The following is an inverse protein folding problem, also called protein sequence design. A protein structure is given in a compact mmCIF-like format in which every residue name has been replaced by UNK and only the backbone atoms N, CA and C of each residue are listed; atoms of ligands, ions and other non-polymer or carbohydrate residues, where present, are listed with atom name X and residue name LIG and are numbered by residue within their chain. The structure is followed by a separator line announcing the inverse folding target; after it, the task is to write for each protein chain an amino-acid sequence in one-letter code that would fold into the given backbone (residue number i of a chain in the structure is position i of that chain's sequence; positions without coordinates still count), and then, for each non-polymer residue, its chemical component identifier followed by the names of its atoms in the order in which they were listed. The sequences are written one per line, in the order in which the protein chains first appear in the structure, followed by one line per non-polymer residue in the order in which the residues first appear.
data_IF_768155605266
#
_entry.id   IF_768155605266
#
_cell.length_a   1.000
_cell.length_b   1.000
_cell.length_c   1.000
_cell.angle_alpha   90.00
_cell.angle_beta   90.00
_cell.angle_gamma   90.00
#
_symmetry.space_group_name_H-M   'P 1'
#
loop_
_entity.id
_entity.type
_entity.pdbx_description
1 polymer ?
#
# COMPACT_ATOMS: atom_id res chain seq x y z
N UNK A 1 9.65 -8.45 -27.48
CA UNK A 1 10.71 -8.18 -28.06
C UNK A 1 10.95 -8.42 -29.36
N UNK A 2 11.51 -8.55 -30.41
CA UNK A 2 11.11 -8.97 -32.25
C UNK A 2 12.91 -9.33 -32.17
N UNK A 3 13.57 -10.12 -31.39
CA UNK A 3 14.85 -10.66 -31.46
C UNK A 3 14.99 -12.01 -31.54
N UNK A 4 15.76 -12.98 -31.71
CA UNK A 4 16.68 -13.99 -31.25
C UNK A 4 17.39 -13.78 -29.79
N UNK A 5 17.60 -15.12 -29.27
CA UNK A 5 18.32 -14.78 -28.21
C UNK A 5 19.69 -14.62 -28.40
N UNK A 6 20.11 -15.00 -29.66
CA UNK A 6 21.74 -14.55 -29.75
C UNK A 6 21.69 -12.66 -29.96
N UNK A 7 20.73 -12.11 -30.83
CA UNK A 7 20.73 -10.82 -30.82
C UNK A 7 20.72 -9.76 -29.67
N UNK A 8 20.52 -10.38 -28.36
CA UNK A 8 20.31 -9.50 -27.42
C UNK A 8 21.77 -9.75 -26.45
N UNK A 9 22.20 -8.10 -25.88
CA UNK A 9 23.54 -8.62 -25.78
C UNK A 9 23.36 -8.92 -23.93
N UNK A 10 22.78 -9.85 -23.46
CA UNK A 10 22.72 -10.06 -21.59
C UNK A 10 23.83 -10.00 -20.88
N UNK A 11 25.03 -9.25 -21.55
CA UNK A 11 25.79 -8.83 -20.49
C UNK A 11 25.84 -7.57 -19.83
N UNK A 12 24.75 -6.89 -20.13
CA UNK A 12 24.14 -5.61 -20.53
C UNK A 12 23.55 -5.62 -19.05
N UNK A 13 23.15 -6.62 -19.00
CA UNK A 13 21.82 -7.12 -17.98
C UNK A 13 22.23 -7.53 -16.68
N UNK A 14 23.22 -8.50 -17.07
CA UNK A 14 24.60 -8.94 -16.25
C UNK A 14 25.00 -7.99 -15.49
N UNK A 15 25.57 -6.77 -16.37
CA UNK A 15 26.04 -5.95 -15.29
C UNK A 15 25.15 -5.18 -14.21
N UNK A 16 23.86 -5.01 -14.70
CA UNK A 16 22.98 -4.10 -14.18
C UNK A 16 22.41 -5.07 -12.58
N UNK A 17 22.73 -6.01 -12.39
CA UNK A 17 22.47 -7.35 -11.16
C UNK A 17 21.24 -7.84 -11.62
N UNK A 18 20.93 -8.44 -12.86
CA UNK A 18 20.07 -8.93 -13.78
C UNK A 18 20.54 -10.35 -13.82
N UNK A 19 21.06 -11.59 -13.00
CA UNK A 19 21.99 -12.64 -13.31
C UNK A 19 20.94 -13.67 -14.50
N UNK A 20 20.14 -13.63 -14.22
CA UNK A 20 18.80 -14.79 -14.65
C UNK A 20 17.71 -14.21 -15.72
N UNK A 21 18.35 -14.50 -16.97
CA UNK A 21 17.05 -13.73 -17.78
C UNK A 21 16.94 -15.27 -18.96
N UNK A 22 15.75 -15.05 -19.22
CA UNK A 22 15.03 -15.77 -20.44
C UNK A 22 14.46 -15.46 -21.24
N UNK A 23 14.10 -15.34 -22.67
CA UNK A 23 13.60 -14.97 -23.85
C UNK A 23 13.23 -16.29 -25.13
N UNK A 24 12.08 -15.89 -24.98
CA UNK A 24 10.92 -16.93 -26.10
C UNK A 24 10.73 -15.51 -27.02
N UNK A 25 11.56 -16.32 -28.39
CA UNK A 25 11.65 -15.52 -29.19
C UNK A 25 10.32 -16.29 -30.54
N UNK A 26 9.39 -15.55 -31.15
CA UNK A 26 8.63 -16.41 -32.17
C UNK A 26 9.76 -17.13 -33.06
N UNK A 27 9.23 -18.57 -34.08
CA UNK A 27 9.81 -19.10 -34.90
C UNK A 27 10.24 -18.58 -36.07
N UNK A 28 9.12 -18.09 -36.46
CA UNK A 28 9.42 -16.29 -37.49
C UNK A 28 10.32 -15.28 -37.04
N UNK A 29 11.46 -15.40 -37.73
CA UNK A 29 12.51 -14.47 -37.05
C UNK A 29 11.78 -13.35 -36.76
N UNK A 30 12.26 -12.06 -36.60
CA UNK A 30 12.08 -10.59 -35.85
C UNK A 30 10.53 -10.23 -35.96
N UNK A 31 9.63 -11.51 -35.86
CA UNK A 31 8.27 -11.23 -35.68
C UNK A 31 7.54 -10.82 -34.31
N UNK A 32 7.67 -12.14 -33.02
CA UNK A 32 7.42 -11.49 -31.79
C UNK A 32 8.13 -12.18 -30.88
N UNK A 33 7.88 -11.95 -29.63
CA UNK A 33 8.95 -12.79 -28.25
C UNK A 33 9.07 -12.06 -27.13
N UNK A 34 8.58 -12.40 -26.17
CA UNK A 34 8.79 -11.76 -24.71
C UNK A 34 10.00 -12.40 -23.93
N UNK A 35 10.30 -11.46 -23.04
CA UNK A 35 11.12 -11.91 -22.62
C UNK A 35 11.48 -11.36 -20.91
N UNK A 36 12.07 -12.33 -19.73
CA UNK A 36 11.77 -11.77 -18.21
C UNK A 36 13.25 -12.04 -17.72
N UNK A 37 13.84 -10.65 -17.29
CA UNK A 37 14.99 -10.39 -16.61
C UNK A 37 14.77 -10.72 -15.20
N UNK A 38 15.79 -11.01 -14.64
CA UNK A 38 15.28 -11.27 -13.00
C UNK A 38 16.63 -10.89 -12.10
N UNK A 39 16.93 -10.61 -11.25
CA UNK A 39 17.65 -10.37 -10.46
C UNK A 39 17.72 -11.62 -9.34
N UNK A 40 16.93 -12.15 -9.06
CA UNK A 40 16.54 -13.12 -8.37
C UNK A 40 16.66 -14.59 -9.36
N UNK A 41 17.13 -16.29 -8.89
CA UNK A 41 17.10 -17.15 -9.16
C UNK A 41 15.17 -17.64 -9.02
N UNK A 42 14.86 -17.81 -10.35
CA UNK A 42 13.47 -18.67 -10.08
C UNK A 42 13.38 -19.83 -10.05
N UNK A 43 12.78 -20.66 -9.53
CA UNK A 43 12.25 -22.09 -9.12
C UNK A 43 12.05 -23.01 -9.94
N UNK A 44 11.53 -22.40 -11.17
CA UNK A 44 10.95 -23.37 -12.44
C UNK A 44 10.95 -21.80 -13.40
N UNK A 45 10.54 -22.61 -14.54
CA UNK A 45 10.81 -21.36 -15.59
C UNK A 45 9.81 -22.37 -16.76
N UNK A 46 9.07 -21.51 -17.48
CA UNK A 46 8.17 -22.92 -18.39
C UNK A 46 8.23 -21.17 -19.14
N UNK A 47 8.86 -21.89 -20.28
CA UNK A 47 8.92 -21.00 -22.13
C UNK A 47 7.85 -22.24 -22.61
N UNK A 48 6.70 -20.82 -22.81
CA UNK A 48 5.68 -20.61 -23.15
C UNK A 48 4.51 -21.40 -22.52
N UNK A 49 3.38 -21.24 -23.43
CA UNK A 49 1.60 -22.32 -22.70
C UNK A 49 1.51 -23.57 -22.13
N UNK A 50 2.28 -24.10 -23.50
CA UNK A 50 2.24 -25.63 -23.84
C UNK A 50 1.24 -25.45 -24.66
N UNK A 51 0.64 -24.89 -26.00
CA UNK A 51 -0.02 -24.84 -26.95
C UNK A 51 0.89 -24.35 -28.15
N UNK A 52 0.97 -24.57 -28.64
CA UNK A 52 1.74 -24.88 -30.02
C UNK A 52 1.79 -23.90 -30.44
N UNK A 53 0.46 -23.44 -31.49
CA UNK A 53 0.43 -22.25 -32.12
C UNK A 53 0.68 -20.98 -31.60
N UNK A 54 0.78 -20.63 -29.98
CA UNK A 54 0.94 -19.52 -29.30
C UNK A 54 2.58 -19.55 -28.87
N UNK A 55 2.86 -20.77 -28.74
CA UNK A 55 4.66 -20.96 -28.76
C UNK A 55 5.64 -20.55 -29.71
N UNK A 56 5.06 -21.17 -30.86
CA UNK A 56 5.27 -21.00 -31.97
C UNK A 56 5.48 -19.32 -32.74
N UNK A 57 4.85 -18.66 -31.87
CA UNK A 57 4.35 -17.17 -32.04
C UNK A 57 5.49 -16.42 -30.80
N UNK A 58 6.01 -17.20 -29.75
CA UNK A 58 6.94 -17.00 -28.94
C UNK A 58 6.02 -15.45 -28.04
N UNK A 59 4.98 -15.74 -27.40
CA UNK A 59 3.87 -14.90 -26.96
C UNK A 59 3.90 -15.12 -25.41
N UNK A 60 4.36 -16.11 -24.65
CA UNK A 60 4.27 -16.34 -23.33
C UNK A 60 5.70 -16.72 -22.13
N UNK A 61 6.29 -16.37 -21.25
CA UNK A 61 6.82 -17.12 -20.32
C UNK A 61 6.50 -16.60 -19.12
N UNK A 62 6.86 -17.69 -18.20
CA UNK A 62 6.64 -17.86 -17.04
C UNK A 62 8.07 -17.79 -16.11
N UNK A 63 7.82 -17.52 -14.76
CA UNK A 63 8.74 -17.74 -14.15
C UNK A 63 8.03 -17.87 -12.92
N UNK A 64 8.58 -19.35 -11.96
CA UNK A 64 7.58 -19.36 -10.83
C UNK A 64 9.07 -18.95 -9.89
N UNK A 65 8.94 -18.22 -8.25
CA UNK A 65 9.55 -18.34 -7.69
C UNK A 65 8.87 -18.99 -5.89
N UNK A 66 9.31 -18.96 -4.90
CA UNK A 66 8.96 -19.83 -3.87
C UNK A 66 7.44 -19.56 -4.02
N UNK A 67 6.69 -18.65 -3.86
CA UNK A 67 5.56 -17.78 -3.19
C UNK A 67 4.69 -17.15 -4.23
N UNK A 68 5.24 -16.80 -5.37
CA UNK A 68 4.43 -16.28 -6.57
C UNK A 68 5.32 -16.76 -7.63
N UNK A 69 4.48 -16.37 -9.12
CA UNK A 69 5.10 -16.58 -9.75
C UNK A 69 4.66 -15.26 -11.24
N UNK A 70 5.26 -14.82 -12.27
CA UNK A 70 5.28 -13.60 -13.30
C UNK A 70 5.31 -14.46 -14.65
N UNK A 71 4.38 -14.21 -15.36
CA UNK A 71 3.90 -14.23 -16.86
C UNK A 71 4.30 -12.92 -17.08
N UNK A 72 4.94 -12.78 -18.56
CA UNK A 72 5.32 -12.28 -19.28
C UNK A 72 4.32 -12.06 -21.02
N UNK A 73 3.73 -11.68 -21.09
CA UNK A 73 2.60 -11.96 -22.06
C UNK A 73 2.62 -10.53 -23.43
N UNK A 74 2.56 -11.29 -24.28
CA UNK A 74 2.46 -10.12 -25.75
C UNK A 74 1.14 -10.95 -26.44
N UNK A 75 0.09 -10.78 -26.00
CA UNK A 75 -1.22 -10.88 -26.95
C UNK A 75 -0.93 -10.45 -28.74
N UNK A 76 -1.55 -10.89 -29.41
CA UNK A 76 -1.41 -10.83 -31.07
C UNK A 76 -2.08 -9.52 -30.93
N UNK A 77 -1.49 -8.65 -31.85
CA UNK A 77 -2.42 -7.35 -32.76
C UNK A 77 -3.19 -8.58 -33.69
N UNK A 78 -4.42 -7.68 -33.97
CA UNK A 78 -5.19 -7.49 -35.32
C UNK A 78 -5.34 -6.41 -36.07
N UNK A 79 -4.36 -5.68 -36.11
CA UNK A 79 -4.06 -4.23 -37.13
C UNK A 79 -4.52 -5.01 -38.20
N UNK A 80 -4.17 -5.79 -38.90
CA UNK A 80 -4.29 -6.95 -39.95
C UNK A 80 -5.71 -7.84 -39.99
N UNK A 81 -6.90 -7.38 -40.49
CA UNK A 81 -8.43 -8.17 -40.11
C UNK A 81 -8.33 -9.71 -40.34
N UNK A 82 -7.07 -10.24 -41.15
CA UNK A 82 -6.93 -11.84 -41.36
C UNK A 82 -6.46 -12.12 -40.08
N UNK A 83 -5.97 -11.42 -39.10
CA UNK A 83 -5.26 -12.18 -37.73
C UNK A 83 -6.55 -11.42 -36.28
N UNK A 84 -7.59 -11.11 -36.79
CA UNK A 84 -8.63 -10.96 -35.76
C UNK A 84 -9.08 -12.60 -35.20
N UNK A 85 -9.45 -13.59 -36.04
CA UNK A 85 -9.74 -14.85 -35.96
C UNK A 85 -8.82 -16.01 -35.12
N UNK A 86 -7.29 -15.63 -35.49
CA UNK A 86 -6.08 -16.14 -34.77
C UNK A 86 -5.85 -15.13 -33.43
N UNK A 87 -6.15 -14.10 -32.88
CA UNK A 87 -6.45 -13.20 -31.55
C UNK A 87 -7.49 -13.55 -30.76
N UNK A 88 -8.76 -14.02 -31.26
CA UNK A 88 -9.85 -14.48 -30.20
C UNK A 88 -9.65 -15.58 -30.07
N UNK A 89 -9.11 -16.83 -30.95
CA UNK A 89 -8.59 -17.83 -30.58
C UNK A 89 -7.97 -18.01 -29.68
N UNK A 90 -6.80 -17.34 -29.35
CA UNK A 90 -5.45 -16.97 -28.54
C UNK A 90 -6.30 -16.80 -26.96
N UNK A 91 -7.29 -15.86 -27.28
CA UNK A 91 -7.91 -14.65 -25.85
C UNK A 91 -8.34 -16.03 -25.13
N UNK A 92 -9.61 -17.00 -25.57
CA UNK A 92 -10.40 -17.76 -24.85
C UNK A 92 -9.01 -19.10 -24.96
N UNK A 93 -8.53 -19.40 -25.49
CA UNK A 93 -6.92 -20.34 -25.14
C UNK A 93 -6.74 -19.98 -24.01
N UNK A 94 -5.91 -18.97 -23.99
CA UNK A 94 -5.12 -18.25 -22.72
C UNK A 94 -6.07 -17.96 -21.64
N UNK A 95 -7.42 -17.76 -21.48
CA UNK A 95 -7.91 -17.45 -20.87
C UNK A 95 -8.11 -19.11 -19.86
N UNK A 96 -8.64 -19.93 -20.86
CA UNK A 96 -8.23 -21.15 -20.34
C UNK A 96 -7.20 -22.15 -19.93
N UNK A 97 -5.92 -21.46 -19.91
CA UNK A 97 -4.40 -21.48 -19.54
C UNK A 97 -4.66 -21.02 -18.43
N UNK A 98 -5.45 -19.80 -18.16
CA UNK A 98 -4.65 -19.03 -16.77
C UNK A 98 -5.71 -19.43 -15.68
N UNK A 99 -6.81 -19.95 -16.13
CA UNK A 99 -7.64 -20.65 -15.33
C UNK A 99 -7.30 -21.97 -15.07
N UNK A 100 -6.69 -23.06 -15.50
CA UNK A 100 -6.08 -23.65 -14.98
C UNK A 100 -5.26 -23.58 -14.13
N UNK A 101 -4.32 -22.97 -14.88
CA UNK A 101 -2.96 -22.30 -14.29
C UNK A 101 -3.20 -22.08 -12.63
N UNK A 102 -3.89 -20.78 -12.20
CA UNK A 102 -4.16 -20.34 -10.85
C UNK A 102 -4.67 -21.30 -10.15
N UNK A 103 -5.41 -22.64 -10.16
CA UNK A 103 -5.53 -23.95 -9.36
C UNK A 103 -4.50 -24.44 -8.80
N UNK A 104 -3.21 -24.19 -9.43
CA UNK A 104 -1.74 -24.84 -9.16
C UNK A 104 -0.88 -23.38 -8.57
N UNK A 105 -1.00 -22.31 -9.13
CA UNK A 105 -0.70 -21.48 -8.68
C UNK A 105 -1.63 -20.29 -8.68
N UNK A 106 -2.00 -20.30 -7.39
CA UNK A 106 -2.98 -19.13 -7.10
C UNK A 106 -2.19 -17.96 -7.21
N UNK A 107 -1.10 -17.24 -6.67
CA UNK A 107 -0.23 -16.00 -6.98
C UNK A 107 0.20 -15.82 -8.01
N UNK A 108 -0.38 -15.54 -8.92
CA UNK A 108 0.34 -15.33 -10.16
C UNK A 108 -0.47 -13.65 -11.07
N UNK A 109 1.33 -12.73 -11.19
CA UNK A 109 1.24 -11.82 -11.58
C UNK A 109 1.34 -11.50 -13.45
N UNK A 110 0.51 -11.17 -14.05
CA UNK A 110 0.27 -11.49 -15.34
C UNK A 110 0.99 -9.98 -15.89
N UNK A 111 1.97 -9.63 -16.75
CA UNK A 111 2.48 -8.40 -17.34
C UNK A 111 2.64 -8.72 -18.89
N UNK A 112 2.28 -7.65 -19.47
CA UNK A 112 2.16 -7.42 -20.79
C UNK A 112 1.49 -6.58 -21.79
N UNK A 113 1.17 -6.35 -23.02
CA UNK A 113 0.73 -6.05 -23.54
C UNK A 113 -0.26 -7.11 -24.34
N UNK A 114 -1.72 -6.79 -24.06
CA UNK A 114 -3.15 -7.89 -24.49
C UNK A 114 -2.81 -6.90 -25.50
N UNK A 115 -2.77 -6.20 -26.59
CA UNK A 115 -3.71 -5.68 -27.19
C UNK A 115 -4.88 -5.15 -27.70
N UNK A 116 -5.56 -5.07 -26.52
CA UNK A 116 -6.73 -4.50 -26.00
C UNK A 116 -7.06 -3.36 -25.01
N UNK A 117 -7.86 -2.46 -25.22
CA UNK A 117 -7.97 -1.34 -24.34
C UNK A 117 -9.48 -1.85 -23.71
N UNK A 118 -9.25 -1.74 -22.40
CA UNK A 118 -10.70 -2.84 -21.71
C UNK A 118 -11.86 -1.81 -21.81
N UNK A 119 -11.55 0.31 -21.07
CA UNK A 119 -12.48 0.88 -21.07
C UNK A 119 -12.60 2.00 -21.97
N UNK A 120 -13.83 3.03 -22.27
CA UNK A 120 -13.44 4.22 -23.34
C UNK A 120 -12.30 4.67 -22.63
N UNK A 121 -12.56 5.31 -21.82
CA UNK A 121 -10.92 6.01 -20.85
C UNK A 121 -9.34 5.59 -21.08
N UNK A 122 -9.80 4.60 -21.74
CA UNK A 122 -7.91 3.53 -21.94
C UNK A 122 -7.62 4.53 -23.99
N UNK A 123 -8.47 4.97 -24.32
CA UNK A 123 -8.26 5.42 -25.79
C UNK A 123 -9.08 6.50 -25.97
N UNK A 124 -7.71 6.86 -26.87
CA UNK A 124 -8.48 8.46 -27.42
C UNK A 124 -9.22 8.34 -28.65
N UNK A 125 -10.67 8.84 -28.83
CA UNK A 125 -11.60 8.83 -29.51
C UNK A 125 -12.45 7.53 -29.66
N UNK A 126 -12.96 6.93 -28.50
CA UNK A 126 -13.46 5.28 -28.78
C UNK A 126 -14.90 5.50 -29.66
N UNK A 127 -15.71 6.29 -29.64
CA UNK A 127 -16.59 6.79 -30.65
C UNK A 127 -16.37 6.10 -32.19
N UNK A 128 -15.17 6.39 -32.83
CA UNK A 128 -14.82 6.38 -34.09
C UNK A 128 -13.98 5.07 -33.93
N UNK A 129 -13.23 4.54 -32.91
CA UNK A 129 -12.06 3.39 -32.70
C UNK A 129 -12.83 2.30 -32.28
N UNK A 130 -14.39 2.42 -31.75
CA UNK A 130 -15.57 1.55 -31.69
C UNK A 130 -15.20 -0.17 -32.26
N UNK A 131 -15.07 -0.01 -33.67
CA UNK A 131 -14.95 -1.13 -34.84
C UNK A 131 -13.65 -1.07 -35.29
N UNK A 132 -12.58 -1.20 -34.73
CA UNK A 132 -11.05 -1.24 -35.16
C UNK A 132 -10.32 -2.17 -33.87
N UNK A 133 -9.92 -3.18 -34.42
CA UNK A 133 -9.07 -4.28 -33.66
C UNK A 133 -8.33 -3.84 -32.62
N UNK A 134 -8.46 -4.06 -30.88
CA UNK A 134 -7.57 -3.68 -30.02
C UNK A 134 -9.19 -3.01 -29.38
N UNK A 135 -10.05 -2.33 -29.84
CA UNK A 135 -11.26 -1.43 -28.94
C UNK A 135 -12.71 -2.48 -29.71
N UNK A 136 -12.70 -3.09 -30.16
CA UNK A 136 -13.99 -4.45 -30.75
C UNK A 136 -14.85 -4.73 -29.56
N UNK A 137 -15.85 -5.20 -29.66
CA UNK A 137 -16.71 -5.02 -28.37
C UNK A 137 -16.25 -6.01 -27.76
N UNK A 138 -16.24 -7.02 -28.56
CA UNK A 138 -15.84 -8.57 -28.54
C UNK A 138 -14.57 -8.40 -27.51
N UNK A 139 -13.83 -8.18 -28.25
CA UNK A 139 -12.47 -7.67 -27.05
C UNK A 139 -12.45 -7.41 -25.61
N UNK A 140 -13.76 -6.50 -25.58
CA UNK A 140 -13.47 -5.74 -24.56
C UNK A 140 -14.20 -6.49 -23.35
N UNK A 141 -15.38 -7.34 -24.06
CA UNK A 141 -15.86 -8.30 -22.92
C UNK A 141 -14.93 -9.76 -23.07
N UNK A 142 -14.79 -10.23 -23.59
CA UNK A 142 -13.19 -11.14 -23.30
C UNK A 142 -12.37 -10.67 -22.37
N UNK A 143 -12.05 -9.25 -22.47
CA UNK A 143 -10.84 -8.87 -21.42
C UNK A 143 -11.64 -8.90 -20.13
N UNK A 144 -12.90 -8.21 -20.00
CA UNK A 144 -13.91 -8.03 -18.93
C UNK A 144 -14.15 -9.58 -18.07
N UNK A 145 -14.61 -10.54 -19.26
CA UNK A 145 -14.54 -11.99 -18.60
C UNK A 145 -13.26 -12.43 -18.25
N UNK A 146 -12.18 -12.29 -18.58
CA UNK A 146 -10.81 -12.56 -18.40
C UNK A 146 -10.13 -11.95 -16.63
N UNK A 147 -10.79 -11.14 -17.00
CA UNK A 147 -10.32 -10.12 -15.15
C UNK A 147 -11.34 -10.96 -14.45
N UNK A 148 -12.72 -11.34 -14.40
CA UNK A 148 -13.66 -11.50 -13.87
C UNK A 148 -13.42 -13.31 -13.50
N UNK A 149 -13.03 -14.17 -14.33
CA UNK A 149 -13.38 -15.92 -14.37
C UNK A 149 -11.60 -16.23 -14.29
N UNK A 150 -10.64 -15.22 -14.29
CA UNK A 150 -9.22 -15.42 -13.46
C UNK A 150 -9.20 -15.24 -12.48
N UNK A 151 -10.17 -14.19 -11.96
CA UNK A 151 -9.77 -13.54 -10.51
C UNK A 151 -9.12 -12.52 -10.37
N UNK A 152 -8.30 -11.66 -11.63
CA UNK A 152 -7.50 -10.84 -11.76
C UNK A 152 -8.10 -9.27 -11.84
N UNK A 153 -7.29 -8.50 -11.25
CA UNK A 153 -7.32 -6.75 -10.97
C UNK A 153 -6.66 -6.62 -12.41
N UNK A 154 -7.35 -5.07 -12.71
CA UNK A 154 -6.25 -4.13 -13.54
C UNK A 154 -5.51 -2.93 -12.43
N UNK A 155 -4.40 -3.57 -12.12
CA UNK A 155 -3.33 -2.44 -11.14
C UNK A 155 -3.64 -1.72 -10.89
N UNK A 156 -3.30 -1.05 -12.74
CA UNK A 156 -3.21 0.39 -13.06
C UNK A 156 -4.63 1.59 -12.83
N UNK A 157 -5.67 0.15 -13.19
CA UNK A 157 -7.02 1.11 -12.91
C UNK A 157 -7.52 1.57 -11.59
N UNK A 158 -6.75 0.32 -10.57
CA UNK A 158 -7.01 0.55 -9.72
C UNK A 158 -6.78 1.61 -8.62
N UNK A 159 -5.05 2.07 -9.12
CA UNK A 159 -4.66 3.49 -8.74
C UNK A 159 -4.94 4.53 -9.59
N UNK A 160 -5.21 4.45 -10.40
CA UNK A 160 -5.16 5.65 -11.57
C UNK A 160 -7.01 5.58 -12.45
N UNK A 161 -7.58 6.43 -11.84
CA UNK A 161 -8.98 6.94 -12.69
C UNK A 161 -8.99 8.17 -13.77
N UNK A 162 -7.67 8.89 -13.78
CA UNK A 162 -7.75 9.62 -14.52
C UNK A 162 -7.48 9.10 -15.85
N UNK A 163 -8.24 10.11 -17.27
CA UNK A 163 -7.94 10.04 -18.43
C UNK A 163 -6.30 10.17 -19.10
N UNK A 164 -6.23 9.84 -20.15
CA UNK A 164 -5.41 10.30 -21.17
C UNK A 164 -3.61 9.86 -20.62
N UNK A 165 -3.83 8.65 -19.75
CA UNK A 165 -2.64 7.55 -19.16
C UNK A 165 -3.15 6.85 -20.54
N UNK A 166 -1.87 6.39 -21.78
CA UNK A 166 -1.81 5.60 -22.94
C UNK A 166 -0.03 4.73 -22.58
N UNK A 167 -0.04 3.67 -22.99
CA UNK A 167 0.55 3.18 -23.28
C UNK A 167 1.22 2.36 -24.86
N UNK A 168 0.43 3.01 -25.61
CA UNK A 168 0.56 2.60 -26.97
C UNK A 168 0.20 3.99 -27.89
N UNK A 169 0.66 4.81 -28.76
CA UNK A 169 0.61 5.55 -30.13
C UNK A 169 0.65 5.23 -31.39
N UNK A 170 -0.08 5.73 -32.57
CA UNK A 170 0.33 5.09 -33.72
C UNK A 170 1.71 6.33 -34.12
N UNK A 171 2.67 5.92 -34.96
CA UNK A 171 4.18 6.68 -35.51
C UNK A 171 3.29 7.54 -36.30
N UNK A 172 1.50 7.59 -37.09
CA UNK A 172 0.96 8.37 -37.60
C UNK A 172 0.72 9.83 -37.47
N UNK A 173 0.21 10.53 -37.87
CA UNK A 173 -0.35 12.11 -37.27
C UNK A 173 0.24 12.68 -35.93
N UNK A 174 1.26 12.60 -35.71
CA UNK A 174 2.12 12.83 -34.31
C UNK A 174 1.06 12.55 -33.13
N UNK A 175 0.75 11.21 -33.25
CA UNK A 175 0.12 10.57 -32.33
C UNK A 175 0.15 10.98 -31.02
N UNK A 176 1.29 10.37 -30.49
CA UNK A 176 1.82 10.48 -29.39
C UNK A 176 2.48 11.94 -29.00
N UNK A 177 2.39 13.40 -30.13
CA UNK A 177 2.61 14.64 -29.20
C UNK A 177 1.47 15.25 -29.28
N UNK A 178 0.46 14.22 -29.82
CA UNK A 178 -1.01 14.77 -29.25
C UNK A 178 -1.30 14.37 -28.43
N UNK A 179 -1.18 13.06 -27.61
CA UNK A 179 -1.57 12.09 -26.98
C UNK A 179 -2.16 11.19 -27.35
N UNK A 180 -2.60 10.89 -28.54
CA UNK A 180 -3.59 10.21 -29.52
C UNK A 180 -3.70 8.36 -29.20
N UNK A 181 -3.45 7.93 -27.59
CA UNK A 181 -3.08 6.82 -27.45
C UNK A 181 -4.18 5.94 -27.16
N UNK A 182 -3.74 4.50 -26.88
CA UNK A 182 -4.39 3.44 -26.39
C UNK A 182 -3.68 2.90 -24.92
N UNK A 183 -4.38 2.30 -24.08
CA UNK A 183 -3.64 1.52 -23.24
C UNK A 183 -4.12 0.18 -23.44
N UNK A 184 -3.23 -0.54 -23.76
CA UNK A 184 -3.26 -1.82 -24.00
C UNK A 184 -2.04 -2.91 -23.35
N UNK A 185 -1.11 -2.01 -22.16
CA UNK A 185 -0.11 -2.77 -21.63
C UNK A 185 -1.12 -2.60 -20.24
N UNK A 186 -0.95 -3.68 -19.30
CA UNK A 186 -1.61 -4.45 -18.26
C UNK A 186 -0.68 -4.97 -17.32
N UNK A 187 -0.39 -4.32 -15.90
CA UNK A 187 0.15 -5.62 -14.92
C UNK A 187 -1.61 -5.95 -14.11
N UNK A 188 -1.73 -6.93 -14.13
CA UNK A 188 -3.01 -7.76 -13.34
C UNK A 188 -2.63 -8.49 -11.78
N UNK A 189 -3.38 -7.64 -10.87
CA UNK A 189 -2.89 -8.22 -9.95
C UNK A 189 -3.36 -7.28 -8.65
N UNK A 190 -3.54 -8.50 -7.37
CA UNK A 190 -3.88 -8.39 -6.27
C UNK A 190 -5.08 -8.58 -5.24
N UNK A 191 -4.47 -8.82 -3.92
CA UNK A 191 -5.36 -9.54 -2.88
C UNK A 191 -4.65 -8.57 -1.64
N UNK A 192 -5.57 -8.12 -1.05
CA UNK A 192 -5.28 -7.49 0.70
C UNK A 192 -5.65 -8.60 2.31
N UNK A 193 -4.83 -8.41 2.77
CA UNK A 193 -5.72 -9.35 3.46
C UNK A 193 -5.40 -8.16 4.70
N UNK A 194 -6.75 -8.64 5.72
CA UNK A 194 -6.77 -8.11 6.82
C UNK A 194 -7.97 -8.45 7.97
N UNK A 195 -7.39 -7.64 8.90
CA UNK A 195 -8.68 -7.98 10.27
C UNK A 195 -9.94 -7.40 9.88
N UNK A 196 -9.50 -5.95 9.46
CA UNK A 196 -10.67 -4.84 9.59
C UNK A 196 -11.20 -4.17 8.06
N UNK A 197 -11.68 -5.84 7.40
CA UNK A 197 -12.34 -5.51 5.87
C UNK A 197 -13.18 -4.56 5.94
N UNK A 198 -14.01 -3.76 6.58
CA UNK A 198 -14.88 -2.67 6.64
C UNK A 198 -14.36 -1.34 6.48
N UNK A 199 -12.87 -0.52 7.39
CA UNK A 199 -12.23 0.07 7.30
C UNK A 199 -11.42 0.22 5.39
N UNK A 200 -11.06 -0.74 5.62
CA UNK A 200 -10.22 -1.10 4.60
C UNK A 200 -11.49 -1.04 3.53
N UNK A 201 -11.91 -1.08 3.22
CA UNK A 201 -13.03 -1.17 1.90
C UNK A 201 -13.89 0.36 2.27
N UNK A 202 -14.30 0.73 3.05
CA UNK A 202 -14.46 2.19 2.96
C UNK A 202 -13.29 3.60 2.74
N UNK A 203 -12.17 3.00 2.92
CA UNK A 203 -10.65 3.74 2.41
C UNK A 203 -10.48 3.24 1.29
N UNK A 204 -10.64 2.16 0.35
CA UNK A 204 -10.70 1.74 -0.61
C UNK A 204 -11.60 2.62 -1.48
N UNK A 205 -12.88 2.94 -1.21
CA UNK A 205 -14.07 3.10 -1.71
C UNK A 205 -13.70 4.46 -1.70
N UNK A 206 -13.44 5.52 -1.13
CA UNK A 206 -13.28 6.35 -0.34
C UNK A 206 -12.30 7.19 -1.87
N UNK A 207 -11.15 6.12 -1.76
CA UNK A 207 -10.19 6.20 -2.64
C UNK A 207 -10.25 5.92 -4.26
N UNK A 208 -11.39 5.39 -4.27
CA UNK A 208 -11.88 4.68 -5.58
C UNK A 208 -10.80 3.88 -5.81
N UNK A 209 -10.34 2.96 -5.33
CA UNK A 209 -9.39 1.93 -5.38
C UNK A 209 -10.15 0.38 -5.43
N UNK A 210 -9.80 -0.50 -6.22
CA UNK A 210 -11.13 -1.71 -6.31
C UNK A 210 -9.78 -3.13 -5.82
N UNK A 211 -9.88 -3.76 -4.48
CA UNK A 211 -9.32 -4.63 -4.24
C UNK A 211 -9.98 -6.30 -3.64
N UNK A 212 -9.12 -7.22 -3.91
CA UNK A 212 -9.45 -8.35 -3.30
C UNK A 212 -9.00 -8.35 -1.97
N UNK A 213 -10.14 -8.43 -0.80
CA UNK A 213 -9.77 -8.05 0.28
C UNK A 213 -10.08 -9.74 1.19
N UNK A 214 -8.88 -10.11 1.47
CA UNK A 214 -8.89 -11.49 2.53
C UNK A 214 -9.45 -11.21 4.08
N UNK A 215 -10.23 -11.57 4.29
CA UNK A 215 -10.97 -11.62 5.63
C UNK A 215 -10.22 -12.63 6.51
N UNK A 216 -9.03 -12.43 7.57
CA UNK A 216 -8.55 -12.84 8.43
C UNK A 216 -8.34 -12.72 9.85
N UNK A 217 -8.42 -13.73 10.64
CA UNK A 217 -8.75 -13.72 12.31
C UNK A 217 -7.62 -14.48 12.27
N UNK A 218 -6.78 -13.60 12.81
CA UNK A 218 -5.25 -13.53 13.68
C UNK A 218 -4.22 -12.92 12.94
N UNK A 219 -2.83 -13.43 13.19
CA UNK A 219 -1.77 -12.79 13.01
C UNK A 219 -1.93 -12.13 11.03
N UNK A 220 -1.59 -11.11 10.78
CA UNK A 220 -2.44 -10.47 9.63
C UNK A 220 -1.11 -10.59 8.83
N UNK A 221 0.32 -10.57 9.62
CA UNK A 221 1.42 -10.29 9.33
C UNK A 221 2.51 -11.58 8.52
N UNK A 222 2.04 -12.47 8.64
CA UNK A 222 2.14 -13.60 8.05
C UNK A 222 1.53 -14.12 6.60
N UNK A 223 0.61 -13.63 6.48
CA UNK A 223 -0.48 -13.72 5.15
C UNK A 223 0.50 -13.45 3.98
N UNK A 224 1.57 -12.47 3.87
CA UNK A 224 2.29 -12.12 2.60
C UNK A 224 3.43 -13.52 2.23
N UNK A 225 3.71 -13.79 3.40
CA UNK A 225 5.22 -15.07 3.88
C UNK A 225 4.44 -16.21 3.65
N UNK A 226 3.10 -16.31 3.43
CA UNK A 226 2.47 -17.75 3.02
C UNK A 226 1.96 -17.81 1.60
N UNK A 227 1.79 -16.66 1.43
CA UNK A 227 1.02 -16.02 -0.21
C UNK A 227 -0.24 -15.98 -0.25
N UNK A 228 -0.79 -15.65 0.82
CA UNK A 228 -2.22 -15.72 1.10
C UNK A 228 -2.53 -14.10 0.18
N UNK A 229 -1.88 -13.21 0.42
CA UNK A 229 -2.07 -11.78 0.36
C UNK A 229 -0.78 -11.28 -0.65
N UNK A 230 -0.84 -10.33 -1.09
CA UNK A 230 -0.12 -9.32 -1.75
C UNK A 230 0.47 -8.45 -0.83
N UNK A 231 -0.39 -7.51 -0.06
CA UNK A 231 0.18 -6.66 0.60
C UNK A 231 -1.08 -6.70 2.16
N UNK A 232 -0.73 -6.28 3.12
CA UNK A 232 -1.94 -6.26 4.39
C UNK A 232 -2.23 -4.88 4.68
N UNK A 233 -3.27 -4.95 5.26
CA UNK A 233 -3.57 -3.56 6.44
C UNK A 233 -3.93 -4.22 7.90
N UNK A 234 -3.02 -3.32 8.19
CA UNK A 234 -3.23 -4.14 10.03
C UNK A 234 -2.73 -2.96 10.68
N UNK A 235 -3.43 -2.84 11.87
CA UNK A 235 -2.74 -1.81 12.95
C UNK A 235 -0.92 -1.63 13.52
N UNK A 236 -0.51 -0.60 13.30
CA UNK A 236 0.94 -0.56 13.31
C UNK A 236 1.58 0.35 14.91
N UNK A 237 2.01 -0.20 15.64
CA UNK A 237 2.46 0.57 17.04
C UNK A 237 3.66 0.69 16.72
N UNK A 238 4.67 0.03 17.08
CA UNK A 238 6.13 0.01 17.12
C UNK A 238 6.90 -0.42 15.56
N UNK A 239 5.70 -0.84 15.05
CA UNK A 239 6.52 -1.59 13.91
C UNK A 239 7.46 -2.31 13.86
N UNK A 240 7.63 -3.09 15.07
CA UNK A 240 8.38 -4.08 15.48
C UNK A 240 8.04 -5.50 14.58
N UNK A 241 7.21 -6.11 14.29
CA UNK A 241 6.13 -7.04 13.87
C UNK A 241 6.18 -7.09 12.42
N UNK A 242 5.76 -5.75 11.62
CA UNK A 242 6.10 -6.03 10.36
C UNK A 242 7.19 -5.94 9.96
N UNK A 243 8.84 -5.15 10.41
CA UNK A 243 10.03 -5.64 10.40
C UNK A 243 10.55 -7.02 10.43
N UNK A 244 10.16 -7.83 11.40
CA UNK A 244 10.08 -9.05 11.26
C UNK A 244 9.73 -9.83 10.68
N UNK A 245 8.93 -9.79 10.02
CA UNK A 245 7.97 -10.58 8.83
C UNK A 245 8.58 -9.24 7.71
N UNK A 246 9.20 -8.66 7.66
CA UNK A 246 9.90 -8.42 6.05
C UNK A 246 9.06 -7.20 5.47
N UNK A 247 7.86 -6.78 6.10
CA UNK A 247 7.20 -5.83 5.87
C UNK A 247 7.48 -4.27 6.06
N UNK A 248 7.19 -3.41 5.38
CA UNK A 248 7.33 -1.86 5.65
C UNK A 248 5.89 -1.06 5.30
N UNK A 249 5.73 -0.16 6.18
CA UNK A 249 4.53 0.62 5.77
C UNK A 249 4.69 1.58 4.51
N UNK A 250 3.30 1.54 4.29
CA UNK A 250 3.59 2.16 2.60
C UNK A 250 2.30 2.83 2.71
N UNK A 251 1.47 2.92 3.83
CA UNK A 251 0.45 4.19 3.67
C UNK A 251 -0.55 4.11 4.75
N UNK A 252 -0.76 5.73 5.11
CA UNK A 252 -1.67 5.23 6.85
C UNK A 252 -3.16 5.35 6.11
N UNK A 253 -3.88 4.80 6.61
CA UNK A 253 -5.23 4.41 6.45
C UNK A 253 -5.96 5.49 7.25
N UNK A 254 -5.83 5.07 8.53
CA UNK A 254 -5.78 5.72 9.73
C UNK A 254 -5.25 6.17 10.83
N UNK A 255 -5.42 6.94 11.65
CA UNK A 255 -4.57 7.27 13.08
C UNK A 255 -5.83 6.63 14.16
N UNK A 256 -5.38 5.51 14.59
CA UNK A 256 -6.51 5.05 15.62
C UNK A 256 -5.85 5.45 17.49
N UNK A 257 -6.38 5.90 18.00
CA UNK A 257 -6.49 6.45 19.72
C UNK A 257 -8.05 5.57 20.34
N UNK A 258 -7.60 5.66 21.98
CA UNK A 258 -8.51 4.84 22.56
C UNK A 258 -9.61 6.52 22.84
N UNK A 259 -10.91 6.14 22.10
CA UNK A 259 -12.12 7.60 22.26
C UNK A 259 -13.10 7.01 23.44
N UNK A 260 -13.51 7.67 24.33
CA UNK A 260 -15.21 7.46 24.54
C UNK A 260 -16.08 7.77 24.10
N UNK A 261 -17.07 6.98 23.43
CA UNK A 261 -18.21 6.98 22.56
C UNK A 261 -19.70 6.42 23.36
N UNK A 262 -20.41 7.87 22.81
CA UNK A 262 -21.31 7.87 23.65
C UNK A 262 -22.74 7.65 22.46
N UNK A 263 -23.89 6.97 22.98
CA UNK A 263 -25.50 7.23 22.01
C UNK A 263 -25.71 8.60 21.73
N UNK A 264 -25.83 9.15 21.05
CA UNK A 264 -26.53 10.31 20.90
C UNK A 264 -27.71 10.91 21.60
N UNK A 265 -28.73 9.70 21.92
CA UNK A 265 -30.27 9.54 22.64
C UNK A 265 -29.98 8.94 23.75
N UNK A 266 -28.99 9.67 24.82
CA UNK A 266 -29.24 9.30 26.20
C UNK A 266 -30.47 10.01 26.84
N UNK A 267 -30.26 8.91 28.08
CA UNK A 267 -31.55 9.91 29.20
C UNK A 267 -30.53 10.83 30.06
N UNK A 268 -30.95 12.07 30.63
CA UNK A 268 -30.63 12.77 31.58
C UNK A 268 -29.69 12.01 32.89
N UNK A 269 -30.28 10.84 33.36
CA UNK A 269 -29.45 10.11 34.10
C UNK A 269 -28.13 9.48 33.81
N UNK A 270 -28.17 9.00 32.08
CA UNK A 270 -27.23 8.46 31.93
C UNK A 270 -26.31 9.52 31.42
N UNK A 271 -26.55 10.62 30.86
CA UNK A 271 -25.93 11.83 30.81
C UNK A 271 -25.08 12.45 32.01
N UNK A 272 -25.45 12.71 32.89
CA UNK A 272 -24.85 12.89 34.09
C UNK A 272 -23.55 11.78 34.56
N UNK A 273 -23.99 10.45 34.41
CA UNK A 273 -22.59 9.74 34.65
C UNK A 273 -21.56 9.96 33.71
N UNK A 274 -21.53 10.15 32.78
CA UNK A 274 -21.18 10.55 31.41
C UNK A 274 -20.44 11.61 31.78
N UNK A 275 -20.55 12.69 31.66
CA UNK A 275 -20.37 13.95 32.46
C UNK A 275 -19.25 13.96 33.76
N UNK A 276 -19.72 13.03 34.50
CA UNK A 276 -18.78 12.67 35.71
C UNK A 276 -17.61 11.93 35.27
N UNK A 277 -18.12 10.47 34.34
CA UNK A 277 -16.66 9.98 33.83
C UNK A 277 -16.11 11.61 32.99
N UNK A 278 -16.05 11.93 32.32
CA UNK A 278 -14.96 12.91 31.34
C UNK A 278 -14.73 13.37 32.38
N UNK A 279 -15.34 14.12 33.54
CA UNK A 279 -13.99 15.32 34.19
C UNK A 279 -13.43 14.16 34.79
N UNK A 280 -13.53 13.23 35.41
CA UNK A 280 -12.29 12.15 35.80
C UNK A 280 -11.55 12.00 35.34
N UNK A 281 -11.49 11.57 33.77
CA UNK A 281 -10.71 11.59 32.54
C UNK A 281 -10.00 12.71 32.79
N UNK A 282 -10.57 13.85 32.54
CA UNK A 282 -9.82 15.36 32.21
C UNK A 282 -9.05 15.42 32.94
N UNK A 283 -9.54 15.37 34.64
CA UNK A 283 -8.84 15.30 35.62
C UNK A 283 -7.27 14.67 35.94
N UNK A 284 -7.40 13.23 35.59
CA UNK A 284 -6.45 12.56 34.96
C UNK A 284 -5.18 13.06 33.94
N UNK A 285 -6.04 13.19 33.10
CA UNK A 285 -5.04 13.91 32.05
C UNK A 285 -4.35 15.11 32.41
N UNK A 286 -5.02 16.13 32.92
CA UNK A 286 -4.28 17.42 33.40
C UNK A 286 -3.56 17.24 34.27
N UNK A 287 -3.82 16.32 35.50
CA UNK A 287 -2.66 16.32 36.74
C UNK A 287 -0.90 15.62 36.01
N UNK A 288 -1.39 14.65 34.61
CA UNK A 288 -0.43 14.25 34.15
C UNK A 288 1.01 15.08 33.58
N UNK A 289 0.78 16.26 33.52
CA UNK A 289 1.05 17.56 32.70
C UNK A 289 1.68 18.30 34.09
N UNK A 290 1.47 17.81 35.40
CA UNK A 290 1.82 18.54 36.38
C UNK A 290 2.77 17.63 37.16
N UNK A 291 3.86 18.28 38.43
CA UNK A 291 4.58 17.52 39.00
C UNK A 291 4.41 18.31 40.05
N UNK A 292 3.90 17.52 41.11
CA UNK A 292 3.97 17.89 43.02
C UNK A 292 5.70 17.93 43.17
N UNK A 293 5.87 19.09 43.67
CA UNK A 293 7.27 19.66 44.49
C UNK A 293 7.21 20.01 45.89
N UNK A 294 7.98 19.23 46.81
CA UNK A 294 8.25 19.79 48.07
C UNK A 294 9.85 20.39 47.79
N UNK A 295 9.41 21.23 48.85
CA UNK A 295 11.30 21.71 48.88
C UNK A 295 11.64 22.25 50.44
N UNK A 296 12.49 22.25 50.81
CA UNK A 296 12.98 22.99 52.15
C UNK A 296 14.33 24.51 51.76
N UNK A 297 13.75 25.30 52.54
CA UNK A 297 14.45 26.77 52.11
C UNK A 297 14.00 27.47 53.79
N UNK A 298 15.28 28.30 53.29
CA UNK A 298 15.24 29.62 54.65
C UNK A 298 14.11 30.59 54.63
N UNK A 299 13.80 30.93 55.38
CA UNK A 299 12.51 31.65 55.71
C UNK A 299 12.64 32.94 55.12
N UNK A 300 14.15 33.38 55.19
CA UNK A 300 14.71 35.06 54.43
C UNK A 300 14.14 34.62 53.18
N UNK A 301 14.05 33.79 52.51
CA UNK A 301 14.15 33.01 50.63
C UNK A 301 12.47 32.83 50.35
N UNK A 302 12.05 32.56 51.01
CA UNK A 302 10.11 32.32 50.59
C UNK A 302 10.23 33.38 49.72
N UNK A 303 9.96 34.69 49.92
CA UNK A 303 9.35 35.53 48.84
C UNK A 303 10.07 35.37 47.24
N UNK A 304 11.61 35.23 47.21
CA UNK A 304 12.15 34.77 46.61
C UNK A 304 12.25 33.91 45.31
N UNK A 305 11.69 32.80 46.16
CA UNK A 305 11.05 31.17 45.52
C UNK A 305 9.92 31.83 44.95
N UNK A 306 8.84 32.27 45.68
CA UNK A 306 7.66 32.80 45.21
C UNK A 306 7.45 33.12 43.65
N UNK A 307 8.10 33.97 43.76
CA UNK A 307 8.68 34.38 41.98
C UNK A 307 8.59 33.62 41.11
N UNK A 308 9.62 32.75 41.49
CA UNK A 308 10.26 31.09 40.90
C UNK A 308 9.09 29.89 40.58
N UNK A 309 8.09 29.80 41.84
CA UNK A 309 6.94 29.10 42.23
C UNK A 309 5.82 29.61 42.43
N UNK A 310 4.71 29.70 41.24
CA UNK A 310 4.18 30.57 41.44
C UNK A 310 2.42 30.02 41.45
N UNK A 311 2.87 28.76 41.27
CA UNK A 311 2.19 27.94 41.61
C UNK A 311 0.59 27.81 40.72
N UNK A 312 -0.54 26.74 40.97
CA UNK A 312 -1.61 26.97 40.20
C UNK A 312 -2.20 27.98 41.40
N UNK A 313 -1.70 28.69 42.00
CA UNK A 313 -2.35 29.87 42.96
C UNK A 313 -1.66 30.60 43.73
N UNK A 314 -0.68 29.76 44.32
CA UNK A 314 0.32 30.21 45.46
C UNK A 314 1.18 28.82 45.89
N UNK A 315 2.28 28.90 46.14
CA UNK A 315 2.97 27.99 46.84
C UNK A 315 1.96 27.71 48.94
N UNK A 316 1.65 26.47 49.43
CA UNK A 316 1.66 26.23 50.42
C UNK A 316 3.64 26.17 51.35
N UNK A 317 3.16 26.80 52.58
CA UNK A 317 3.79 26.83 53.30
C UNK A 317 4.09 26.54 54.77
N UNK A 318 5.06 25.70 55.41
CA UNK A 318 4.70 24.80 56.44
C UNK A 318 6.16 24.92 56.93
N UNK A 319 5.99 25.76 58.65
CA UNK A 319 7.31 26.06 59.23
C UNK A 319 7.94 24.03 59.80
N UNK A 320 9.49 24.07 59.56
CA UNK A 320 9.75 23.01 59.94
C UNK A 320 10.41 22.72 61.40
N UNK A 321 10.71 21.76 62.18
CA UNK A 321 11.18 21.83 62.86
C UNK A 321 12.18 22.08 63.35
N UNK A 322 13.07 22.39 62.46
CA UNK A 322 14.56 23.69 62.35
C UNK A 322 14.08 24.98 62.13
N UNK A 323 14.12 25.79 63.19
CA UNK A 323 14.39 27.28 63.84
C UNK A 323 15.00 27.69 62.09
N UNK A 324 13.65 28.52 61.29
CA UNK A 324 14.46 29.20 60.53
C UNK A 324 14.80 28.87 59.18
N UNK A 325 13.53 27.47 59.22
CA UNK A 325 13.56 26.92 57.99
C UNK A 325 11.68 26.33 57.59
N UNK A 326 11.63 26.56 56.41
CA UNK A 326 10.03 25.81 56.10
C UNK A 326 9.86 25.03 54.57
N UNK A 327 9.16 23.76 54.78
CA UNK A 327 8.62 23.43 53.49
C UNK A 327 7.84 24.01 52.59
N UNK A 328 8.20 23.96 51.52
CA UNK A 328 7.38 24.98 50.05
C UNK A 328 6.49 23.46 49.36
N UNK A 329 5.63 23.62 49.31
CA UNK A 329 4.48 22.34 48.44
C UNK A 329 3.94 23.16 47.00
N UNK A 330 4.74 22.77 45.85
CA UNK A 330 3.86 23.84 44.60
C UNK A 330 3.89 22.73 43.87
N UNK A 331 3.03 23.11 42.82
CA UNK A 331 2.80 22.24 41.31
C UNK A 331 2.98 22.95 40.21
N UNK A 332 3.74 22.35 39.42
CA UNK A 332 4.48 23.52 38.77
C UNK A 332 4.30 21.86 37.01
N UNK A 333 4.37 22.68 35.76
CA UNK A 333 4.57 22.15 34.99
C UNK A 333 5.70 20.94 34.55
N UNK A 334 5.11 19.86 33.83
CA UNK A 334 6.43 18.92 34.00
C UNK A 334 7.88 19.51 32.45
N UNK A 335 6.67 19.85 31.54
CA UNK A 335 8.35 20.94 30.72
C UNK A 335 8.93 21.70 31.28
N UNK A 336 8.63 22.60 32.46
CA UNK A 336 8.94 23.53 32.85
C UNK A 336 10.23 22.86 34.31
N UNK A 337 10.05 21.40 34.34
CA UNK A 337 10.65 20.70 36.11
C UNK A 337 11.97 20.76 36.08
N UNK A 338 13.06 20.97 35.19
CA UNK A 338 13.87 21.23 35.09
C UNK A 338 14.99 22.24 35.51
N UNK A 339 14.07 23.18 34.78
CA UNK A 339 14.46 24.73 34.92
C UNK A 339 14.30 25.41 35.78
N UNK A 340 12.92 25.07 36.77
CA UNK A 340 12.87 25.52 37.78
C UNK A 340 13.39 24.61 38.79
N UNK A 341 13.57 23.76 38.85
CA UNK A 341 14.53 23.04 39.78
C UNK A 341 16.22 23.43 39.40
N UNK A 342 16.35 23.84 39.16
CA UNK A 342 18.25 24.43 38.52
C UNK A 342 17.70 25.96 39.65
N UNK A 343 17.60 27.24 39.62
CA UNK A 343 16.76 28.08 39.82
C UNK A 343 16.38 28.22 41.36
N UNK A 344 15.93 26.84 41.62
CA UNK A 344 15.50 26.59 43.22
C UNK A 344 16.74 26.37 44.23
N UNK A 345 18.03 25.35 43.43
CA UNK A 345 19.00 25.49 43.58
C UNK A 345 19.84 26.43 44.24
N UNK A 346 19.93 27.05 43.21
CA UNK A 346 20.87 28.63 43.19
C UNK A 346 20.35 29.39 44.29
N UNK A 347 19.30 29.50 44.48
CA UNK A 347 18.48 30.27 45.55
C UNK A 347 18.59 29.70 47.46
N UNK A 348 19.78 28.46 46.92
CA UNK A 348 19.71 27.83 48.59
C UNK A 348 18.19 26.82 48.76
N UNK A 349 17.16 26.33 48.06
CA UNK A 349 16.84 25.17 47.88
C UNK A 349 16.82 24.12 48.42
N UNK A 350 16.52 22.97 49.50
CA UNK A 350 16.98 21.62 49.48
C UNK A 350 16.17 21.20 50.02
N UNK A 351 16.58 19.54 49.37
CA UNK A 351 15.60 18.31 50.09
C UNK A 351 14.49 18.09 48.82
N UNK A 352 14.54 19.01 47.36
CA UNK A 352 13.66 19.06 46.33
C UNK A 352 13.09 17.64 45.72
#
# INVERSE_FOLDING_TARGET
IKAEENQIDINVFKELGYHYNYIHSAQKKGYSGVAIFSKFEPKNIEIGAQIEYMDNEGRVIRIDFEDFSVISLYAPSASNIDRLDFKLTFYEDFLVYIKELKKIIPNLIICGDYNVCHEAIDIHDPIRNKNTSGFLPQEREWFSRFLTECELIDSFRFFNSEPHNYSWWSYRAGARKNNKGWRIDYSLDKRIATSYPTILTDFLTRNNITASIEEITGSVEIATGIGLADCIFDIVSSGSTLITNGLKEVEVVLKSQAVLISNPNLNETKQSIIDKLLFRINAVRNAKEFKYIVLNTPNSKIEEIKQILPGMKSPSIFPLANEGWSSLHSVIQEDKFWEIIDKLKEIGAEGI
#
